data_IF_491872586591
#
_entry.id   IF_491872586591
#
_cell.length_a   1.000
_cell.length_b   1.000
_cell.length_c   1.000
_cell.angle_alpha   90.00
_cell.angle_beta   90.00
_cell.angle_gamma   90.00
#
_symmetry.space_group_name_H-M   'P 1'
#
loop_
_entity.id
_entity.type
_entity.pdbx_description
1 polymer ?
#
# COMPACT_ATOMS: atom_id res chain seq x y z
N UNK A 1 28.86 -29.21 2.74
CA UNK A 1 27.78 -30.12 2.31
C UNK A 1 26.53 -29.97 2.27
N UNK A 2 25.39 -30.06 0.99
CA UNK A 2 24.41 -29.38 1.01
C UNK A 2 23.67 -29.69 2.15
N UNK A 3 23.25 -28.88 3.26
CA UNK A 3 22.25 -29.24 4.18
C UNK A 3 20.64 -29.55 3.32
N UNK A 4 20.01 -30.83 3.28
CA UNK A 4 18.62 -30.72 2.95
C UNK A 4 17.65 -30.39 4.21
N UNK A 5 16.89 -29.04 3.30
CA UNK A 5 16.04 -28.61 4.00
C UNK A 5 15.01 -30.00 4.09
N UNK A 6 15.11 -30.59 4.96
CA UNK A 6 13.84 -31.78 5.08
C UNK A 6 12.50 -30.45 5.00
N UNK A 7 11.64 -30.85 4.23
CA UNK A 7 10.05 -30.46 4.39
C UNK A 7 9.63 -30.83 5.53
N UNK A 8 9.83 -30.92 6.60
CA UNK A 8 8.98 -30.97 7.79
C UNK A 8 7.92 -30.44 7.66
N UNK A 9 6.34 -31.28 7.39
CA UNK A 9 5.31 -30.61 7.29
C UNK A 9 4.86 -30.19 8.76
N UNK A 10 4.37 -29.06 8.86
CA UNK A 10 4.21 -28.97 10.08
C UNK A 10 2.54 -28.92 10.40
N UNK A 11 2.62 -30.46 11.08
CA UNK A 11 1.39 -30.95 11.93
C UNK A 11 1.23 -30.84 13.05
N UNK A 12 0.73 -29.48 13.71
CA UNK A 12 0.75 -29.06 14.64
C UNK A 12 -0.21 -30.37 15.67
N UNK A 13 0.06 -30.64 16.41
CA UNK A 13 -0.43 -31.56 17.52
C UNK A 13 -1.80 -30.67 17.91
N UNK A 14 -3.31 -31.59 18.02
CA UNK A 14 -3.84 -30.89 18.33
C UNK A 14 -3.96 -30.01 19.50
N UNK A 15 -4.11 -28.55 19.71
CA UNK A 15 -4.19 -28.10 21.28
C UNK A 15 -5.21 -28.50 22.22
N UNK A 16 -4.71 -28.95 23.04
CA UNK A 16 -5.84 -29.46 24.27
C UNK A 16 -6.88 -28.72 24.85
N UNK A 17 -8.25 -28.77 24.61
CA UNK A 17 -9.14 -27.57 24.88
C UNK A 17 -9.16 -27.31 26.18
N UNK A 18 -8.97 -28.29 26.90
CA UNK A 18 -8.74 -28.08 28.53
C UNK A 18 -7.92 -27.05 29.17
N UNK A 19 -6.57 -27.14 28.06
CA UNK A 19 -5.14 -26.00 28.82
C UNK A 19 -5.57 -24.54 28.47
N UNK A 20 -6.39 -24.44 26.73
CA UNK A 20 -6.65 -23.49 26.64
C UNK A 20 -8.43 -22.76 28.04
N UNK A 21 -8.88 -23.46 28.32
CA UNK A 21 -9.65 -22.99 29.07
C UNK A 21 -9.04 -22.63 30.31
N UNK A 22 -8.28 -23.45 31.14
CA UNK A 22 -7.29 -23.34 32.50
C UNK A 22 -6.49 -22.33 32.32
N UNK A 23 -5.70 -21.78 31.20
CA UNK A 23 -5.24 -20.53 31.29
C UNK A 23 -5.60 -19.15 30.59
N UNK A 24 -7.01 -19.40 31.08
CA UNK A 24 -7.88 -18.34 31.13
C UNK A 24 -7.86 -17.45 29.61
N UNK A 25 -7.48 -17.90 28.40
CA UNK A 25 -7.19 -17.25 27.27
C UNK A 25 -8.78 -16.95 26.50
N UNK A 26 -9.47 -17.63 27.28
CA UNK A 26 -11.28 -17.40 26.68
C UNK A 26 -11.94 -15.89 26.65
N UNK A 27 -10.79 -15.28 27.50
CA UNK A 27 -12.12 -13.53 27.67
C UNK A 27 -11.80 -12.80 26.24
N UNK A 28 -13.16 -12.85 26.01
CA UNK A 28 -13.66 -12.30 24.23
C UNK A 28 -13.33 -12.91 22.97
N UNK A 29 -14.17 -13.94 22.98
CA UNK A 29 -14.79 -14.68 21.78
C UNK A 29 -15.99 -13.88 21.18
N UNK A 30 -15.08 -12.41 20.18
CA UNK A 30 -15.89 -12.42 19.33
C UNK A 30 -15.82 -13.52 17.81
N UNK A 31 -17.23 -13.59 17.11
CA UNK A 31 -17.16 -14.55 16.44
C UNK A 31 -15.47 -15.00 15.38
N UNK A 32 -14.98 -15.34 15.68
CA UNK A 32 -13.34 -15.62 15.18
C UNK A 32 -13.59 -15.86 13.62
N UNK A 33 -13.55 -15.19 12.87
CA UNK A 33 -13.06 -15.50 10.98
C UNK A 33 -12.46 -16.53 11.18
N UNK A 34 -12.73 -17.27 10.05
CA UNK A 34 -11.32 -18.06 10.33
C UNK A 34 -10.34 -17.86 9.13
N UNK A 35 -9.23 -17.80 10.39
CA UNK A 35 -7.83 -17.08 9.42
C UNK A 35 -7.39 -18.26 8.86
N UNK A 36 -7.23 -17.87 7.40
CA UNK A 36 -6.88 -18.68 6.27
C UNK A 36 -5.32 -18.62 6.72
N UNK A 37 -4.23 -19.99 6.72
CA UNK A 37 -3.30 -19.85 6.73
C UNK A 37 -2.30 -19.88 5.33
N UNK A 38 -1.34 -19.36 5.13
CA UNK A 38 -0.68 -18.96 3.72
C UNK A 38 0.62 -19.42 4.22
N UNK A 39 0.88 -19.78 3.31
CA UNK A 39 2.31 -21.22 3.70
C UNK A 39 2.93 -20.73 1.81
N UNK A 40 4.43 -19.76 2.48
CA UNK A 40 4.73 -19.04 0.95
C UNK A 40 5.72 -20.70 0.27
N UNK A 41 6.03 -20.47 -1.22
CA UNK A 41 6.39 -21.77 -1.64
C UNK A 41 8.25 -21.41 -1.57
N UNK A 42 8.30 -19.72 -1.80
CA UNK A 42 9.27 -19.66 -2.13
C UNK A 42 9.77 -18.25 -1.16
N UNK A 43 10.83 -19.15 -0.21
CA UNK A 43 11.09 -17.86 0.74
C UNK A 43 12.34 -17.42 1.25
N UNK A 44 12.76 -17.18 -0.47
CA UNK A 44 14.07 -16.54 0.14
C UNK A 44 13.89 -15.88 -1.73
N UNK A 45 14.79 -14.94 -1.84
CA UNK A 45 15.26 -13.99 -3.44
C UNK A 45 16.13 -15.39 -4.35
N UNK A 46 15.90 -15.51 -5.37
CA UNK A 46 17.22 -15.62 -5.81
C UNK A 46 18.67 -14.98 -6.61
N UNK A 47 19.63 -15.81 -6.13
CA UNK A 47 21.00 -14.63 -6.38
C UNK A 47 20.78 -14.05 -7.58
N UNK A 48 20.11 -14.78 -8.50
CA UNK A 48 20.19 -13.91 -9.88
C UNK A 48 19.04 -12.88 -9.84
N UNK A 49 17.93 -12.92 -9.45
CA UNK A 49 17.07 -11.64 -9.07
C UNK A 49 17.56 -10.54 -7.96
N UNK A 50 18.43 -11.14 -7.35
CA UNK A 50 19.35 -10.10 -6.48
C UNK A 50 20.03 -9.03 -6.75
N UNK A 51 21.11 -9.71 -8.41
CA UNK A 51 21.93 -9.12 -9.05
C UNK A 51 21.30 -8.48 -10.02
N UNK A 52 20.11 -9.00 -10.51
CA UNK A 52 19.09 -7.91 -11.58
C UNK A 52 18.96 -6.66 -10.90
N UNK A 53 18.09 -6.74 -9.54
CA UNK A 53 18.13 -5.72 -8.81
C UNK A 53 18.88 -4.60 -8.76
N UNK A 54 20.25 -5.30 -8.33
CA UNK A 54 21.41 -4.58 -7.82
C UNK A 54 21.97 -3.60 -9.28
N UNK A 55 21.93 -4.38 -10.41
CA UNK A 55 22.67 -3.57 -11.73
C UNK A 55 20.87 -2.95 -12.33
N UNK A 56 19.71 -3.04 -12.06
CA UNK A 56 18.55 -2.08 -12.50
C UNK A 56 17.39 -1.92 -10.96
N UNK A 57 17.30 -0.85 -11.00
CA UNK A 57 16.87 -0.88 -10.13
C UNK A 57 15.32 0.60 -10.11
N UNK A 58 15.36 0.97 -11.38
CA UNK A 58 14.29 2.07 -11.75
C UNK A 58 13.42 2.36 -11.68
N UNK A 59 12.62 0.67 -11.29
CA UNK A 59 10.93 0.72 -11.36
C UNK A 59 11.07 1.49 -9.69
N UNK A 60 12.15 1.57 -8.83
CA UNK A 60 11.67 1.79 -7.61
C UNK A 60 11.90 3.41 -7.29
N UNK A 61 12.04 3.96 -8.46
CA UNK A 61 12.94 5.31 -8.32
C UNK A 61 11.27 6.11 -8.88
N UNK A 62 11.22 6.75 -8.37
CA UNK A 62 9.66 7.84 -8.95
C UNK A 62 10.77 9.29 -9.01
N UNK A 63 9.86 10.05 -10.54
CA UNK A 63 10.92 11.29 -10.78
C UNK A 63 10.16 12.27 -9.70
N UNK A 64 10.65 13.57 -9.27
CA UNK A 64 10.35 14.51 -8.88
C UNK A 64 9.54 15.34 -8.89
N UNK A 65 7.95 15.24 -8.43
CA UNK A 65 6.69 15.95 -8.55
C UNK A 65 7.13 17.19 -8.17
N UNK A 66 7.25 17.98 -8.90
CA UNK A 66 7.46 19.37 -8.98
C UNK A 66 6.27 20.30 -9.26
N UNK A 67 5.75 21.40 -7.89
CA UNK A 67 4.93 22.46 -8.04
C UNK A 67 5.22 23.28 -9.59
N UNK A 68 3.68 23.66 -10.04
CA UNK A 68 3.76 24.67 -11.22
C UNK A 68 5.16 25.55 -11.58
N UNK A 69 6.13 25.38 -11.84
CA UNK A 69 7.27 26.03 -12.17
C UNK A 69 6.91 27.71 -12.54
N UNK A 70 5.62 27.88 -12.92
CA UNK A 70 5.44 29.41 -13.58
C UNK A 70 3.73 29.93 -12.94
N UNK A 71 3.64 31.07 -12.18
CA UNK A 71 2.38 32.11 -11.87
C UNK A 71 1.62 31.50 -12.92
N UNK A 72 1.63 31.27 -14.03
CA UNK A 72 0.27 30.80 -15.48
C UNK A 72 0.27 29.34 -14.84
N UNK A 73 0.97 28.60 -14.73
CA UNK A 73 0.59 26.97 -14.68
C UNK A 73 0.23 26.94 -13.23
N UNK A 74 0.66 27.59 -12.15
CA UNK A 74 -0.25 27.68 -11.06
C UNK A 74 -1.45 27.85 -10.76
N UNK A 75 -1.43 29.09 -11.32
CA UNK A 75 -3.66 29.48 -11.97
C UNK A 75 -4.13 28.55 -12.55
N UNK A 76 -3.18 28.12 -13.69
CA UNK A 76 -4.13 27.19 -14.43
C UNK A 76 -4.81 25.79 -13.77
N UNK A 77 -3.32 25.11 -12.68
CA UNK A 77 -3.95 24.09 -11.99
C UNK A 77 -4.68 24.59 -10.85
N UNK A 78 -4.72 25.50 -10.55
CA UNK A 78 -5.85 26.01 -9.10
C UNK A 78 -7.18 26.54 -9.81
N UNK A 79 -7.37 26.29 -11.25
CA UNK A 79 -8.48 26.89 -11.62
C UNK A 79 -9.34 25.87 -12.92
N UNK A 80 -8.34 24.77 -12.98
CA UNK A 80 -8.29 23.84 -14.60
C UNK A 80 -8.93 22.18 -13.60
N UNK A 81 -9.30 22.60 -12.07
CA UNK A 81 -10.60 21.39 -11.72
C UNK A 81 -11.80 21.73 -12.22
N UNK A 82 -12.42 20.35 -12.77
CA UNK A 82 -13.22 20.09 -13.20
C UNK A 82 -14.83 20.57 -12.54
N UNK A 83 -14.90 20.91 -11.13
CA UNK A 83 -15.53 21.74 -10.68
C UNK A 83 -15.82 23.43 -10.85
N UNK A 84 -14.12 23.77 -10.68
CA UNK A 84 -14.27 25.07 -11.16
C UNK A 84 -14.28 25.68 -12.95
N UNK A 85 -14.08 24.83 -13.33
CA UNK A 85 -14.88 24.98 -14.85
C UNK A 85 -15.82 24.93 -15.10
N UNK A 86 -16.40 24.34 -14.56
CA UNK A 86 -18.45 24.23 -14.47
C UNK A 86 -18.97 25.15 -13.81
N UNK A 87 -18.23 26.07 -12.83
CA UNK A 87 -18.61 27.26 -11.70
C UNK A 87 -18.18 28.62 -12.64
N UNK A 88 -17.22 28.04 -13.38
CA UNK A 88 -16.50 29.24 -13.78
C UNK A 88 -16.44 29.89 -15.34
N UNK A 89 -16.60 31.10 -16.38
CA UNK A 89 -16.83 31.29 -17.59
C UNK A 89 -15.38 31.26 -17.61
N UNK A 90 -15.27 30.74 -19.59
CA UNK A 90 -13.77 30.63 -19.74
C UNK A 90 -13.35 31.85 -20.27
N UNK A 91 -14.14 32.82 -19.96
CA UNK A 91 -13.20 34.38 -20.26
C UNK A 91 -13.40 35.01 -18.84
N UNK A 92 -11.65 35.22 -18.34
CA UNK A 92 -11.55 36.00 -16.76
C UNK A 92 -12.14 37.14 -16.50
N UNK A 93 -12.27 38.00 -17.51
CA UNK A 93 -13.32 39.26 -17.89
C UNK A 93 -15.20 39.00 -17.20
N UNK A 94 -15.41 37.73 -17.01
CA UNK A 94 -16.29 37.26 -16.94
C UNK A 94 -16.50 36.84 -15.44
N UNK A 95 -15.93 36.87 -15.00
CA UNK A 95 -15.65 35.93 -13.74
C UNK A 95 -16.37 37.30 -12.61
N UNK A 96 -17.29 36.94 -11.86
CA UNK A 96 -17.57 38.10 -10.68
C UNK A 96 -16.75 38.63 -9.93
N UNK A 97 -16.34 39.65 -9.26
CA UNK A 97 -15.18 39.94 -8.62
C UNK A 97 -15.83 39.56 -6.82
N UNK A 98 -14.72 38.82 -5.97
CA UNK A 98 -15.20 38.41 -4.78
C UNK A 98 -15.45 39.31 -4.11
N UNK A 99 -16.70 39.24 -3.39
CA UNK A 99 -16.95 40.08 -2.39
C UNK A 99 -16.15 40.09 -0.65
N UNK A 100 -15.20 39.05 -0.89
CA UNK A 100 -14.42 38.68 0.42
C UNK A 100 -13.34 38.40 0.29
N UNK A 101 -12.74 39.70 0.99
CA UNK A 101 -11.04 39.87 1.21
C UNK A 101 -10.35 38.83 1.93
#
# INVERSE_FOLDING_TARGET
>A
MMTQIVDESFALEPLDASLVVQQGLEKHIRPKRKRRLIVDEQKNISGEEMKSNMSEWRDTTTPLDLAPPTKKLMHLRESGSVDKLFQNPGCSALRAKSIVK
#
